data_IF_656502120750
#
_entry.id   IF_656502120750
#
_cell.length_a   1.000
_cell.length_b   1.000
_cell.length_c   1.000
_cell.angle_alpha   90.00
_cell.angle_beta   90.00
_cell.angle_gamma   90.00
#
_symmetry.space_group_name_H-M   'P 1'
#
loop_
_entity.id
_entity.type
_entity.pdbx_description
1 polymer ?
#
# COMPACT_ATOMS: atom_id res chain seq x y z
N UNK A 1 30.51 77.27 -6.16
CA UNK A 1 30.02 77.80 -7.79
C UNK A 1 28.49 77.88 -7.84
N UNK A 2 27.99 79.30 -8.09
CA UNK A 2 26.95 79.51 -7.41
C UNK A 2 26.07 79.11 -9.31
N UNK A 3 25.20 78.30 -9.20
CA UNK A 3 24.88 77.37 -10.00
C UNK A 3 23.56 79.11 -10.84
N UNK A 4 24.55 79.47 -11.64
CA UNK A 4 23.14 80.83 -12.43
C UNK A 4 21.97 79.63 -13.27
N UNK A 5 21.53 79.76 -13.10
CA UNK A 5 20.47 78.51 -14.25
C UNK A 5 20.35 79.08 -15.45
N UNK A 6 20.43 80.46 -15.42
CA UNK A 6 20.66 81.41 -16.79
C UNK A 6 21.83 81.45 -17.83
N UNK A 7 22.88 80.49 -16.82
CA UNK A 7 24.52 80.56 -17.59
C UNK A 7 24.93 79.09 -17.30
N UNK A 8 24.38 78.13 -18.19
CA UNK A 8 25.13 76.84 -17.93
C UNK A 8 26.29 77.05 -18.42
N UNK A 9 26.79 77.44 -19.51
CA UNK A 9 27.88 77.46 -20.16
C UNK A 9 29.07 78.09 -19.20
N UNK A 10 28.90 79.30 -18.33
CA UNK A 10 30.01 79.61 -17.49
C UNK A 10 30.75 78.81 -16.52
N UNK A 11 30.03 77.75 -16.32
CA UNK A 11 30.62 76.57 -15.60
C UNK A 11 30.86 75.00 -16.09
N UNK A 12 30.80 75.02 -17.45
CA UNK A 12 31.20 73.79 -18.34
C UNK A 12 32.68 74.46 -19.43
N UNK A 13 33.05 75.74 -19.02
CA UNK A 13 33.91 76.62 -19.46
C UNK A 13 33.94 76.78 -21.17
N UNK A 14 32.46 77.30 -21.82
CA UNK A 14 32.11 77.16 -23.12
C UNK A 14 31.26 78.58 -23.29
N UNK A 15 31.71 79.76 -23.73
CA UNK A 15 31.23 80.75 -24.19
C UNK A 15 29.72 81.10 -24.69
N UNK A 16 29.52 80.36 -25.28
CA UNK A 16 28.30 80.02 -26.93
C UNK A 16 27.44 79.04 -26.52
N UNK A 17 27.09 78.85 -25.29
CA UNK A 17 26.35 77.79 -24.64
C UNK A 17 24.94 78.60 -24.37
N UNK A 18 23.83 78.01 -25.39
CA UNK A 18 22.78 78.48 -25.09
C UNK A 18 21.68 77.63 -24.26
N UNK A 19 21.67 78.51 -22.93
CA UNK A 19 21.02 78.13 -21.98
C UNK A 19 19.90 77.33 -21.96
N UNK A 20 18.68 77.87 -22.92
CA UNK A 20 17.75 77.10 -23.18
C UNK A 20 17.85 75.79 -23.70
N UNK A 21 18.84 75.51 -24.78
CA UNK A 21 19.60 74.29 -25.62
C UNK A 21 19.53 73.38 -24.47
N UNK A 22 20.90 73.73 -23.03
CA UNK A 22 21.51 73.08 -22.76
C UNK A 22 20.04 72.43 -21.47
N UNK A 23 19.22 72.93 -21.01
CA UNK A 23 17.89 72.51 -20.10
C UNK A 23 17.33 71.86 -20.51
N UNK A 24 16.70 71.79 -22.17
CA UNK A 24 16.37 70.98 -23.24
C UNK A 24 17.04 70.19 -23.23
N UNK A 25 18.16 69.45 -23.76
CA UNK A 25 19.29 68.83 -23.60
C UNK A 25 19.17 67.47 -22.34
N UNK A 26 19.17 68.54 -21.48
CA UNK A 26 19.42 67.75 -19.77
C UNK A 26 17.93 67.11 -19.37
N UNK A 27 17.11 67.86 -19.90
CA UNK A 27 15.91 67.22 -19.80
C UNK A 27 15.56 66.06 -20.46
N UNK A 28 15.97 66.18 -21.07
CA UNK A 28 15.09 65.12 -22.69
C UNK A 28 16.47 63.85 -22.26
N UNK A 29 17.64 64.14 -21.47
CA UNK A 29 18.43 63.17 -21.01
C UNK A 29 17.90 62.29 -19.76
N UNK A 30 17.50 62.96 -18.94
CA UNK A 30 17.02 62.47 -17.86
C UNK A 30 15.37 62.03 -18.01
N UNK A 31 14.87 62.25 -18.85
CA UNK A 31 13.62 61.56 -19.75
C UNK A 31 13.73 60.31 -20.03
N UNK A 32 14.61 60.41 -20.78
CA UNK A 32 15.78 58.83 -21.57
C UNK A 32 16.17 57.89 -20.41
N UNK A 33 17.14 58.17 -19.36
CA UNK A 33 17.03 57.63 -18.37
C UNK A 33 16.21 57.10 -17.53
N UNK A 34 15.26 57.83 -17.18
CA UNK A 34 13.92 57.93 -16.42
C UNK A 34 12.97 56.91 -16.94
N UNK A 35 12.88 57.60 -18.42
CA UNK A 35 12.15 55.75 -18.59
C UNK A 35 12.62 54.46 -19.29
N UNK A 36 14.01 54.62 -19.30
CA UNK A 36 14.87 53.28 -19.46
C UNK A 36 14.82 52.42 -18.14
N UNK A 37 15.08 53.09 -17.35
CA UNK A 37 15.15 52.49 -15.87
C UNK A 37 13.71 52.10 -15.44
N UNK A 38 12.94 52.53 -15.89
CA UNK A 38 11.19 52.65 -15.38
C UNK A 38 11.08 51.35 -16.73
N UNK A 39 11.42 51.18 -17.74
CA UNK A 39 11.09 50.07 -18.67
C UNK A 39 11.79 48.61 -17.96
N UNK A 40 13.60 48.95 -17.76
CA UNK A 40 14.37 48.07 -16.96
C UNK A 40 13.54 47.12 -15.66
N UNK A 41 12.95 48.57 -14.80
CA UNK A 41 12.62 48.18 -13.94
C UNK A 41 10.99 47.10 -14.18
N UNK A 42 10.82 47.35 -14.78
CA UNK A 42 9.39 46.77 -15.71
C UNK A 42 9.02 45.67 -15.70
N UNK A 43 10.34 45.87 -16.48
CA UNK A 43 10.54 44.20 -17.34
C UNK A 43 11.17 43.52 -16.00
N UNK A 44 11.83 43.90 -15.26
CA UNK A 44 12.15 42.58 -13.93
C UNK A 44 11.21 42.23 -13.29
N UNK A 45 9.94 43.42 -12.56
CA UNK A 45 9.21 42.68 -12.04
C UNK A 45 8.19 42.24 -12.47
N UNK A 46 7.91 41.93 -14.10
CA UNK A 46 7.44 41.14 -14.88
C UNK A 46 7.57 39.94 -14.82
N UNK A 47 8.97 39.43 -14.87
CA UNK A 47 9.79 38.52 -15.00
C UNK A 47 9.50 37.54 -14.04
N UNK A 48 9.79 38.56 -12.61
CA UNK A 48 9.61 38.42 -11.59
C UNK A 48 8.03 37.79 -11.03
N UNK A 49 7.14 38.42 -11.50
CA UNK A 49 5.70 37.84 -11.76
C UNK A 49 5.15 36.69 -12.47
N UNK A 50 6.07 36.35 -14.00
CA UNK A 50 5.71 35.33 -14.32
C UNK A 50 6.27 34.06 -14.13
N UNK A 51 7.68 34.13 -13.16
CA UNK A 51 8.21 33.05 -12.23
C UNK A 51 7.13 32.60 -11.39
N UNK A 52 6.37 33.47 -10.49
CA UNK A 52 5.52 33.18 -9.52
C UNK A 52 4.22 32.45 -9.81
N UNK A 53 4.04 32.57 -11.64
CA UNK A 53 2.77 31.88 -11.63
C UNK A 53 3.01 30.12 -12.59
N UNK A 54 4.33 30.24 -13.06
CA UNK A 54 4.20 28.87 -13.68
C UNK A 54 4.74 27.95 -12.37
N UNK A 55 3.45 26.94 -12.52
CA UNK A 55 3.56 25.70 -11.79
C UNK A 55 4.82 24.88 -11.72
N UNK A 56 5.63 24.99 -12.81
CA UNK A 56 6.76 24.08 -12.26
C UNK A 56 7.87 24.90 -11.82
N UNK A 57 7.89 26.59 -11.29
CA UNK A 57 8.61 26.59 -10.72
C UNK A 57 8.08 27.62 -8.99
N UNK A 58 7.44 26.87 -8.66
CA UNK A 58 6.80 27.17 -6.86
C UNK A 58 7.76 26.72 -6.68
N UNK A 59 8.05 27.40 -5.26
CA UNK A 59 9.04 27.07 -4.37
C UNK A 59 8.90 25.76 -3.55
N UNK A 60 10.39 24.34 -3.62
CA UNK A 60 9.85 23.14 -2.98
C UNK A 60 9.50 22.40 -4.06
N UNK A 61 9.36 22.68 -5.54
CA UNK A 61 9.58 21.71 -6.71
C UNK A 61 11.24 21.73 -6.95
N UNK A 62 11.36 19.90 -7.25
CA UNK A 62 12.63 19.89 -7.79
C UNK A 62 13.01 19.97 -8.99
N UNK A 63 14.47 21.01 -8.79
CA UNK A 63 15.31 21.06 -9.98
C UNK A 63 15.67 20.07 -10.83
N UNK A 64 15.92 19.85 -11.78
CA UNK A 64 16.42 18.58 -13.00
C UNK A 64 18.09 18.28 -12.33
N UNK A 65 18.44 18.92 -11.63
CA UNK A 65 19.69 18.72 -10.37
C UNK A 65 19.40 17.87 -9.72
N UNK A 66 18.28 18.43 -9.03
CA UNK A 66 17.97 17.47 -7.79
C UNK A 66 17.33 16.52 -8.05
N UNK A 67 16.59 15.94 -8.77
CA UNK A 67 15.70 14.83 -9.72
C UNK A 67 17.11 13.93 -10.13
N UNK A 68 18.37 14.35 -10.68
CA UNK A 68 19.40 13.55 -11.19
C UNK A 68 19.80 13.01 -9.95
N UNK A 69 19.66 13.78 -8.86
CA UNK A 69 20.56 13.54 -7.69
C UNK A 69 19.95 12.63 -6.57
N UNK A 70 18.75 12.69 -6.56
CA UNK A 70 17.59 12.23 -5.20
C UNK A 70 16.80 10.46 -6.36
N UNK A 71 16.70 10.62 -7.57
CA UNK A 71 15.71 9.97 -8.31
C UNK A 71 16.10 9.45 -9.62
N UNK A 72 17.50 9.81 -10.20
CA UNK A 72 17.97 9.06 -11.10
C UNK A 72 18.35 7.56 -11.26
N UNK A 73 18.14 7.14 -11.94
CA UNK A 73 18.85 5.83 -12.54
C UNK A 73 20.23 5.18 -12.00
N UNK A 74 21.18 6.39 -11.88
CA UNK A 74 22.80 5.94 -11.32
C UNK A 74 22.48 6.15 -9.97
N UNK A 75 21.63 6.93 -9.42
CA UNK A 75 21.30 7.02 -7.81
C UNK A 75 20.87 5.59 -7.58
N UNK A 76 19.94 4.82 -8.40
CA UNK A 76 19.09 4.13 -8.11
C UNK A 76 20.42 2.55 -8.14
N UNK A 77 21.16 2.42 -8.97
CA UNK A 77 21.93 1.17 -9.62
C UNK A 77 23.35 0.94 -8.85
N UNK A 78 23.62 2.71 -8.10
CA UNK A 78 24.20 2.78 -6.65
C UNK A 78 24.01 2.00 -5.64
N UNK A 79 23.16 1.63 -5.28
CA UNK A 79 22.43 1.23 -4.08
C UNK A 79 21.95 -0.14 -4.68
N UNK A 80 22.39 -0.59 -5.97
CA UNK A 80 21.36 -2.10 -6.21
C UNK A 80 22.50 -3.34 -5.74
N UNK A 81 23.75 -3.15 -5.10
CA UNK A 81 24.11 -4.26 -4.24
C UNK A 81 23.89 -4.35 -3.27
N UNK A 82 23.13 -3.94 -2.54
CA UNK A 82 22.19 -4.13 -1.16
C UNK A 82 20.74 -4.00 -1.72
N UNK A 83 20.39 -3.21 -2.61
CA UNK A 83 18.75 -3.93 -3.15
C UNK A 83 18.55 -5.38 -3.89
N UNK A 84 19.68 -6.03 -4.60
CA UNK A 84 19.22 -7.40 -5.33
C UNK A 84 21.02 -7.72 -4.92
N UNK A 85 21.73 -8.61 -3.76
CA UNK A 85 22.77 -8.89 -3.69
C UNK A 85 23.26 -9.82 -4.71
N UNK A 86 22.14 -10.88 -5.03
CA UNK A 86 22.10 -11.81 -6.25
C UNK A 86 22.37 -11.62 -7.85
N UNK A 87 22.47 -9.97 -8.23
CA UNK A 87 22.69 -9.48 -9.58
C UNK A 87 24.36 -9.22 -9.20
N UNK A 88 24.59 -9.43 -11.07
CA UNK A 88 25.92 -9.58 -11.30
C UNK A 88 26.16 -7.92 -11.68
N UNK A 89 25.41 -8.14 -12.60
CA UNK A 89 25.36 -6.66 -13.50
C UNK A 89 23.51 -6.48 -13.59
N UNK A 90 23.54 -5.61 -12.34
CA UNK A 90 22.01 -4.99 -12.12
C UNK A 90 21.63 -3.71 -13.35
N UNK A 91 20.64 -3.88 -13.75
CA UNK A 91 19.43 -3.07 -14.76
C UNK A 91 18.35 -2.29 -13.71
N UNK A 92 17.95 -0.75 -13.93
CA UNK A 92 17.32 -0.28 -13.08
C UNK A 92 16.16 -1.22 -12.89
N UNK A 93 15.54 -2.00 -13.76
CA UNK A 93 13.96 -2.45 -13.91
C UNK A 93 13.92 -3.51 -12.97
N UNK A 94 15.11 -3.80 -12.45
CA UNK A 94 15.22 -4.80 -11.61
C UNK A 94 15.51 -4.59 -10.22
N UNK A 95 15.77 -3.41 -10.03
CA UNK A 95 16.21 -2.61 -8.60
C UNK A 95 15.24 -1.66 -8.17
N UNK A 96 14.67 -1.21 -9.45
CA UNK A 96 13.42 0.05 -8.84
C UNK A 96 12.47 -0.14 -9.61
N UNK A 97 11.00 0.74 -9.79
CA UNK A 97 10.36 1.01 -10.52
C UNK A 97 10.66 2.56 -11.23
N UNK A 98 10.00 3.00 -12.70
CA UNK A 98 9.75 3.87 -12.75
C UNK A 98 8.73 4.69 -12.88
N UNK A 99 8.86 5.61 -11.74
CA UNK A 99 7.49 6.86 -11.65
C UNK A 99 7.16 7.63 -12.63
N UNK A 100 8.08 7.88 -13.31
CA UNK A 100 7.77 8.65 -14.87
C UNK A 100 9.17 9.74 -15.18
N UNK A 101 8.62 10.86 -15.80
CA UNK A 101 9.71 12.03 -16.11
C UNK A 101 9.42 13.36 -15.32
N UNK A 102 10.50 13.92 -14.61
CA UNK A 102 10.76 15.59 -14.40
C UNK A 102 11.58 15.70 -14.84
N UNK A 103 11.63 17.29 -15.25
CA UNK A 103 12.23 18.12 -16.31
C UNK A 103 13.35 17.34 -17.15
N UNK A 104 12.65 16.41 -18.33
CA UNK A 104 13.24 15.12 -19.41
C UNK A 104 14.37 14.74 -18.37
N UNK A 105 14.29 14.16 -17.23
CA UNK A 105 14.61 13.08 -16.88
C UNK A 105 13.83 11.85 -16.42
N UNK A 106 14.14 10.77 -16.05
CA UNK A 106 13.43 9.71 -15.78
C UNK A 106 13.49 9.81 -14.09
N UNK A 107 12.36 9.20 -13.88
CA UNK A 107 12.49 9.69 -12.23
C UNK A 107 12.15 7.90 -11.73
N UNK A 108 13.23 7.47 -10.68
CA UNK A 108 13.04 6.29 -10.38
C UNK A 108 13.12 6.60 -8.54
N UNK A 109 12.08 5.04 -8.23
CA UNK A 109 11.82 4.58 -6.97
C UNK A 109 13.42 3.23 -6.99
N UNK A 110 13.48 3.12 -5.74
CA UNK A 110 13.59 1.70 -5.53
C UNK A 110 12.90 1.25 -5.26
N UNK A 111 13.15 -0.83 -5.41
CA UNK A 111 12.18 -1.83 -4.61
C UNK A 111 11.97 -2.02 -3.19
N UNK A 112 12.80 -1.42 -2.49
CA UNK A 112 12.97 -0.97 -1.13
C UNK A 112 11.79 -0.06 -0.67
N UNK A 113 11.83 1.07 -1.78
CA UNK A 113 10.83 2.08 -0.99
C UNK A 113 9.60 1.76 -1.18
N UNK A 114 8.47 2.23 0.03
CA UNK A 114 7.28 1.91 -0.27
C UNK A 114 6.81 3.01 -0.52
N UNK A 115 5.94 3.14 -1.62
CA UNK A 115 4.57 4.22 -2.60
C UNK A 115 3.38 3.80 -1.82
N UNK A 116 2.81 5.07 -1.33
CA UNK A 116 1.48 5.27 -1.20
C UNK A 116 0.85 6.47 -2.81
N UNK A 117 0.13 5.93 -3.07
CA UNK A 117 -0.43 6.25 -4.47
C UNK A 117 -2.26 6.45 -3.98
N UNK A 118 -2.01 7.92 -4.37
CA UNK A 118 -3.21 8.57 -4.28
C UNK A 118 -4.06 9.22 -5.24
N UNK A 119 -4.87 8.75 -5.60
CA UNK A 119 -5.95 9.59 -6.91
C UNK A 119 -7.11 9.40 -6.51
N UNK A 120 -8.05 10.20 -7.10
CA UNK A 120 -9.68 9.98 -7.21
C UNK A 120 -10.05 9.02 -8.45
N UNK A 121 -11.39 8.34 -8.53
CA UNK A 121 -11.73 7.72 -9.76
C UNK A 121 -11.46 8.44 -11.05
N UNK A 122 -11.17 7.32 -11.53
CA UNK A 122 -10.44 7.72 -13.01
C UNK A 122 -9.77 8.65 -13.19
N UNK A 123 -8.65 8.82 -12.49
CA UNK A 123 -7.47 9.93 -12.47
C UNK A 123 -6.42 9.10 -13.40
N UNK A 124 -6.80 7.58 -13.86
CA UNK A 124 -5.68 6.77 -14.63
C UNK A 124 -4.46 6.28 -13.24
N UNK A 125 -4.70 6.18 -12.15
CA UNK A 125 -3.43 5.60 -11.13
C UNK A 125 -3.25 4.27 -11.50
N UNK A 126 -4.47 3.64 -12.22
CA UNK A 126 -4.28 1.81 -12.12
C UNK A 126 -4.04 1.67 -13.80
N UNK A 127 -3.90 2.46 -14.64
CA UNK A 127 -3.74 2.39 -15.88
C UNK A 127 -2.03 2.56 -16.11
N UNK A 128 -1.51 3.76 -15.42
CA UNK A 128 -0.50 4.60 -15.44
C UNK A 128 0.75 3.59 -14.75
N UNK A 129 0.17 3.49 -12.95
CA UNK A 129 1.19 2.98 -11.92
C UNK A 129 0.95 1.78 -11.99
N UNK A 130 -0.18 1.61 -11.06
CA UNK A 130 -0.63 0.43 -10.86
C UNK A 130 -0.08 -1.05 -11.70
N UNK A 131 -0.46 -1.30 -13.09
CA UNK A 131 -0.25 -2.32 -14.11
C UNK A 131 1.38 -2.17 -14.14
N UNK A 132 1.44 -0.57 -14.86
CA UNK A 132 3.33 -0.93 -14.67
C UNK A 132 4.13 -1.13 -14.17
N UNK A 133 3.46 -1.00 -12.58
CA UNK A 133 4.18 -1.45 -11.77
C UNK A 133 4.34 -3.12 -11.64
N UNK A 134 2.85 -4.14 -11.57
CA UNK A 134 2.88 -5.55 -11.61
C UNK A 134 3.69 -5.73 -13.17
N UNK A 135 4.05 -5.56 -14.28
CA UNK A 135 4.51 -6.05 -15.36
C UNK A 135 6.08 -5.35 -14.79
N UNK A 136 6.47 -4.33 -14.54
CA UNK A 136 7.68 -4.65 -13.84
C UNK A 136 8.49 -5.09 -12.90
N UNK A 137 7.34 -5.27 -11.95
CA UNK A 137 7.88 -6.42 -10.75
C UNK A 137 8.93 -7.61 -11.42
N UNK A 138 10.27 -7.30 -10.51
CA UNK A 138 11.24 -8.45 -11.09
C UNK A 138 11.16 -9.69 -9.66
N UNK A 139 10.26 -10.07 -9.01
CA UNK A 139 10.01 -11.33 -7.94
C UNK A 139 8.56 -11.07 -8.11
N UNK A 140 8.13 -11.87 -6.95
CA UNK A 140 6.59 -11.86 -6.91
C UNK A 140 6.06 -10.93 -6.78
N UNK A 141 4.53 -11.29 -6.60
CA UNK A 141 3.59 -9.77 -6.82
C UNK A 141 2.07 -10.63 -6.17
N UNK A 142 1.40 -9.45 -5.32
CA UNK A 142 0.09 -9.77 -4.81
C UNK A 142 -0.30 -8.72 -4.76
N UNK A 143 -1.51 -8.86 -5.75
CA UNK A 143 -2.29 -7.77 -5.74
C UNK A 143 -3.93 -7.73 -5.78
N UNK A 144 -4.53 -6.48 -5.04
CA UNK A 144 -6.19 -6.76 -4.87
C UNK A 144 -6.36 -6.13 -5.92
N UNK A 145 -7.39 -6.56 -6.15
CA UNK A 145 -8.63 -5.48 -6.94
C UNK A 145 -10.06 -6.47 -6.54
N UNK A 146 -10.89 -4.70 -6.82
CA UNK A 146 -12.48 -5.07 -7.10
C UNK A 146 -13.04 -5.08 -8.42
N UNK A 147 -12.43 -4.97 -9.40
CA UNK A 147 -12.60 -5.59 -10.80
C UNK A 147 -11.58 -6.80 -11.84
N UNK A 148 -11.78 -7.14 -12.59
CA UNK A 148 -10.60 -7.98 -13.33
C UNK A 148 -9.79 -6.93 -14.20
N UNK A 149 -9.56 -5.97 -13.83
CA UNK A 149 -8.97 -4.66 -14.43
C UNK A 149 -7.01 -5.08 -14.72
N UNK A 150 -6.62 -5.03 -13.43
CA UNK A 150 -5.07 -5.36 -13.28
C UNK A 150 -5.12 -6.62 -13.99
N UNK A 151 -5.71 -7.65 -13.73
CA UNK A 151 -5.90 -9.23 -13.37
C UNK A 151 -5.83 -8.91 -15.06
N UNK A 152 -6.41 -8.79 -16.07
CA UNK A 152 -6.91 -8.86 -17.28
C UNK A 152 -5.40 -8.25 -18.68
N UNK A 153 -5.15 -7.13 -17.70
CA UNK A 153 -4.10 -6.12 -18.86
C UNK A 153 -2.44 -7.14 -18.59
N UNK A 154 -2.90 -7.98 -17.17
CA UNK A 154 -1.01 -8.17 -17.02
C UNK A 154 -1.47 -9.97 -16.58
N UNK A 155 -2.03 -10.75 -16.77
CA UNK A 155 -1.75 -11.97 -16.61
C UNK A 155 -1.22 -12.33 -17.33
N UNK A 156 -1.25 -12.63 -18.56
CA UNK A 156 -0.29 -12.92 -19.55
C UNK A 156 1.59 -12.74 -19.81
N UNK A 157 1.35 -11.59 -19.56
CA UNK A 157 2.89 -11.09 -19.69
C UNK A 157 3.23 -11.40 -18.40
N UNK A 158 2.61 -11.65 -16.72
CA UNK A 158 3.21 -12.19 -15.56
C UNK A 158 3.22 -13.89 -16.19
N UNK A 159 2.64 -14.92 -17.09
CA UNK A 159 2.55 -16.15 -17.18
C UNK A 159 3.87 -16.54 -18.21
N UNK A 160 4.38 -15.44 -18.77
CA UNK A 160 5.31 -15.43 -19.64
C UNK A 160 6.81 -15.51 -19.39
N UNK A 161 6.75 -14.84 -18.28
CA UNK A 161 8.00 -14.22 -17.03
C UNK A 161 8.28 -15.90 -16.59
N UNK A 162 7.79 -17.48 -16.64
CA UNK A 162 7.79 -18.61 -15.91
C UNK A 162 7.40 -19.25 -14.61
N UNK A 163 7.22 -17.72 -13.95
CA UNK A 163 6.39 -18.09 -12.31
C UNK A 163 4.95 -18.63 -12.56
N UNK A 164 4.67 -19.42 -11.34
CA UNK A 164 3.13 -19.72 -10.94
C UNK A 164 2.07 -18.27 -11.15
N UNK A 165 1.23 -18.45 -11.76
CA UNK A 165 -0.05 -17.23 -11.88
C UNK A 165 -0.96 -17.94 -11.59
N UNK A 166 -2.05 -17.16 -10.04
CA UNK A 166 -3.17 -17.89 -9.49
C UNK A 166 -3.79 -16.39 -9.51
N UNK A 167 -5.54 -17.19 -9.34
CA UNK A 167 -6.41 -15.99 -9.14
C UNK A 167 -7.64 -16.77 -7.85
N UNK A 168 -7.26 -15.84 -6.93
CA UNK A 168 -8.12 -16.09 -5.90
C UNK A 168 -9.55 -15.24 -6.07
N UNK A 169 -10.52 -15.74 -6.35
CA UNK A 169 -11.55 -14.99 -6.70
C UNK A 169 -12.98 -15.82 -5.88
N UNK A 170 -13.38 -15.78 -4.73
CA UNK A 170 -14.55 -16.45 -4.06
C UNK A 170 -15.60 -16.26 -4.36
N UNK A 171 -15.69 -15.05 -5.26
CA UNK A 171 -17.10 -14.84 -5.67
C UNK A 171 -17.44 -14.76 -7.20
N UNK A 172 -16.15 -15.19 -8.15
CA UNK A 172 -15.97 -14.90 -9.76
C UNK A 172 -16.45 -13.78 -10.10
N UNK A 173 -15.76 -12.93 -9.39
CA UNK A 173 -16.11 -11.44 -10.27
C UNK A 173 -15.67 -11.65 -11.64
N UNK A 174 -14.00 -12.20 -12.13
CA UNK A 174 -13.44 -12.85 -13.34
C UNK A 174 -14.36 -13.79 -14.01
N UNK A 175 -15.38 -13.70 -14.65
CA UNK A 175 -16.06 -14.87 -15.60
C UNK A 175 -14.79 -15.76 -16.38
N UNK A 176 -14.64 -16.73 -16.80
CA UNK A 176 -13.58 -17.04 -17.98
C UNK A 176 -12.34 -17.63 -17.74
N UNK A 177 -11.69 -16.61 -16.60
CA UNK A 177 -10.41 -16.76 -15.80
C UNK A 177 -10.63 -18.04 -14.57
N UNK A 178 -9.73 -19.32 -15.35
CA UNK A 178 -10.00 -20.46 -14.18
C UNK A 178 -9.53 -19.89 -12.96
N UNK A 179 -10.06 -19.89 -12.06
CA UNK A 179 -10.09 -19.51 -10.22
C UNK A 179 -9.48 -20.67 -10.06
N UNK A 180 -8.08 -20.49 -10.02
CA UNK A 180 -6.63 -21.46 -9.94
C UNK A 180 -6.27 -22.22 -8.58
N UNK A 181 -6.96 -21.30 -7.51
CA UNK A 181 -6.38 -21.33 -6.08
C UNK A 181 -6.60 -21.49 -5.20
N UNK A 182 -6.71 -22.74 -4.24
CA UNK A 182 -7.72 -22.82 -3.19
C UNK A 182 -6.68 -22.30 -2.00
N UNK A 183 -7.50 -21.99 -1.18
CA UNK A 183 -6.30 -21.30 0.58
C UNK A 183 -7.35 -21.47 1.46
N UNK A 184 -6.71 -22.57 2.53
CA UNK A 184 -7.66 -22.63 3.72
C UNK A 184 -7.35 -21.54 4.77
N UNK A 185 -8.57 -20.95 5.53
CA UNK A 185 -7.91 -19.74 6.57
C UNK A 185 -7.36 -20.56 7.96
N UNK A 186 -7.57 -22.36 7.37
CA UNK A 186 -6.66 -23.02 8.72
C UNK A 186 -5.04 -23.19 8.85
N UNK A 187 -4.73 -23.35 7.78
CA UNK A 187 -3.51 -24.08 7.39
C UNK A 187 -2.74 -23.00 8.37
N UNK A 188 -1.19 -23.65 8.88
CA UNK A 188 -0.41 -22.97 9.82
C UNK A 188 -0.33 -22.80 10.90
N UNK A 189 -2.05 -22.67 11.37
CA UNK A 189 -2.79 -22.56 12.36
C UNK A 189 -2.47 -23.82 13.40
N UNK A 190 -1.77 -24.75 13.30
CA UNK A 190 -1.23 -25.36 13.88
C UNK A 190 0.19 -24.68 14.96
N UNK A 191 0.75 -23.69 14.38
CA UNK A 191 1.65 -22.58 15.25
C UNK A 191 0.83 -21.60 15.88
N UNK A 192 0.75 -21.47 17.28
CA UNK A 192 -0.10 -20.45 17.92
C UNK A 192 0.25 -18.94 17.58
N UNK A 193 1.11 -18.81 17.20
CA UNK A 193 1.39 -17.35 16.56
C UNK A 193 0.57 -16.92 15.12
N UNK A 194 0.56 -17.91 13.78
CA UNK A 194 -0.33 -17.85 13.23
C UNK A 194 -1.43 -17.71 13.12
N UNK A 195 -2.30 -18.59 14.25
CA UNK A 195 -3.48 -18.46 14.51
C UNK A 195 -4.11 -17.42 15.19
N UNK A 196 -3.13 -16.69 15.79
CA UNK A 196 -3.34 -15.30 16.84
C UNK A 196 -3.61 -14.33 15.53
N UNK A 197 -2.20 -14.14 14.85
CA UNK A 197 -2.33 -13.15 13.95
C UNK A 197 -3.54 -13.28 12.80
N UNK A 198 -4.17 -14.59 12.28
CA UNK A 198 -4.87 -14.90 11.58
C UNK A 198 -6.57 -14.58 12.54
N UNK A 199 -6.46 -14.84 13.64
CA UNK A 199 -7.44 -14.41 14.23
C UNK A 199 -7.79 -12.79 14.52
N UNK A 200 -6.37 -12.49 14.51
CA UNK A 200 -7.18 -10.28 14.57
C UNK A 200 -7.05 -9.94 13.09
N UNK A 201 -6.35 -10.41 12.25
CA UNK A 201 -7.30 -10.04 10.67
C UNK A 201 -8.51 -10.66 10.56
N UNK A 202 -9.15 -11.49 10.85
CA UNK A 202 -10.40 -11.73 10.75
C UNK A 202 -11.11 -10.86 11.51
N UNK A 203 -10.86 -11.05 12.82
CA UNK A 203 -12.00 -9.92 14.05
C UNK A 203 -12.01 -8.65 12.78
N UNK A 204 -10.92 -7.64 12.60
CA UNK A 204 -10.53 -6.14 12.22
C UNK A 204 -11.71 -6.27 11.03
N UNK A 205 -12.02 -7.27 10.54
CA UNK A 205 -12.83 -7.31 9.42
C UNK A 205 -14.31 -6.76 9.42
N UNK A 206 -14.80 -7.26 10.99
CA UNK A 206 -16.30 -7.43 11.16
C UNK A 206 -16.72 -5.30 11.49
N UNK A 207 -16.20 -4.59 11.21
CA UNK A 207 -16.53 -3.39 11.66
C UNK A 207 -16.78 -3.23 13.34
N UNK A 208 -16.74 -3.84 14.14
CA UNK A 208 -17.13 -3.79 15.54
C UNK A 208 -16.67 -2.70 16.59
N UNK A 209 -15.23 -2.64 16.18
CA UNK A 209 -14.50 -1.38 16.47
C UNK A 209 -14.92 -0.17 15.89
N UNK A 210 -15.89 0.07 15.38
CA UNK A 210 -16.38 1.50 14.88
C UNK A 210 -16.49 2.36 16.16
N UNK A 211 -16.06 3.81 15.66
CA UNK A 211 -15.96 4.92 16.71
C UNK A 211 -17.75 4.81 17.15
N UNK A 212 -18.64 4.69 16.85
CA UNK A 212 -20.12 4.20 16.86
C UNK A 212 -20.83 3.17 17.95
N UNK A 213 -19.84 2.22 17.95
CA UNK A 213 -19.76 1.19 18.70
C UNK A 213 -19.58 1.03 19.94
N UNK A 214 -20.34 0.87 21.74
CA UNK A 214 -19.52 1.29 22.44
C UNK A 214 -19.46 0.18 23.29
N UNK A 215 -17.89 -0.18 23.43
CA UNK A 215 -17.19 -1.40 23.93
C UNK A 215 -16.51 -1.63 22.62
N UNK A 216 -16.90 -1.19 21.60
CA UNK A 216 -16.41 -1.96 20.48
C UNK A 216 -15.42 -2.67 20.92
N UNK A 217 -13.80 -1.85 20.84
CA UNK A 217 -12.46 -2.81 20.72
C UNK A 217 -12.40 -4.06 22.17
N UNK A 218 -13.43 -4.29 23.22
CA UNK A 218 -13.02 -5.14 24.03
C UNK A 218 -13.86 -6.44 23.55
N UNK A 219 -14.70 -5.72 22.60
CA UNK A 219 -15.96 -7.44 22.12
C UNK A 219 -14.72 -7.87 20.87
N UNK A 220 -14.02 -7.04 19.72
CA UNK A 220 -13.25 -7.54 19.27
C UNK A 220 -11.92 -8.18 19.77
N UNK A 221 -11.96 -7.95 20.79
CA UNK A 221 -10.68 -8.54 21.63
C UNK A 221 -11.18 -9.97 21.95
N UNK A 222 -12.26 -10.07 22.50
CA UNK A 222 -13.13 -11.72 22.50
C UNK A 222 -12.99 -12.15 21.81
N UNK A 223 -13.64 -11.57 20.83
CA UNK A 223 -14.05 -12.49 19.12
C UNK A 223 -12.59 -12.82 18.37
N UNK A 224 -11.35 -11.77 18.38
CA UNK A 224 -9.64 -12.71 18.07
C UNK A 224 -9.28 -13.61 19.29
N UNK A 225 -9.63 -13.86 20.39
CA UNK A 225 -9.50 -14.54 21.13
C UNK A 225 -9.89 -15.97 21.11
N UNK A 226 -11.89 -16.04 20.56
CA UNK A 226 -12.26 -16.99 19.99
C UNK A 226 -11.76 -17.75 18.73
N UNK A 227 -11.70 -16.55 17.97
CA UNK A 227 -11.24 -16.97 16.49
C UNK A 227 -10.17 -17.70 16.35
N UNK A 228 -8.97 -17.23 17.21
CA UNK A 228 -7.31 -17.60 17.67
C UNK A 228 -7.50 -19.29 17.82
N UNK A 229 -8.61 -19.77 18.63
CA UNK A 229 -8.42 -21.17 19.50
C UNK A 229 -9.27 -21.96 18.21
N UNK A 230 -10.25 -21.24 17.88
CA UNK A 230 -11.39 -22.66 16.98
C UNK A 230 -10.08 -22.78 15.57
N UNK A 231 -9.18 -21.40 14.89
CA UNK A 231 -8.86 -21.50 14.38
C UNK A 231 -7.59 -23.19 14.50
N UNK A 232 -6.70 -22.72 15.55
CA UNK A 232 -5.50 -23.69 15.94
C UNK A 232 -6.36 -25.06 16.41
N UNK A 233 -7.45 -25.15 17.15
CA UNK A 233 -8.21 -26.64 17.06
C UNK A 233 -8.66 -27.58 15.97
N UNK A 234 -9.10 -26.53 14.62
CA UNK A 234 -8.93 -26.64 13.62
C UNK A 234 -7.73 -27.46 12.75
N UNK A 235 -6.95 -26.72 13.16
CA UNK A 235 -5.85 -27.10 12.51
C UNK A 235 -4.98 -28.32 12.81
N UNK A 236 -4.95 -28.47 14.16
CA UNK A 236 -4.52 -29.43 15.19
C UNK A 236 -5.27 -30.73 14.78
N UNK A 237 -6.72 -30.93 14.51
CA UNK A 237 -7.56 -31.96 14.37
C UNK A 237 -7.74 -31.95 12.93
N UNK A 238 -6.93 -31.49 11.69
CA UNK A 238 -7.30 -31.30 10.59
C UNK A 238 -8.60 -31.59 9.35
N UNK A 239 -9.31 -29.95 10.53
CA UNK A 239 -10.55 -29.70 10.42
C UNK A 239 -10.55 -29.33 9.01
N UNK A 240 -11.92 -29.05 8.22
CA UNK A 240 -12.25 -28.74 7.37
C UNK A 240 -12.75 -27.38 7.31
N UNK A 241 -12.45 -26.36 6.10
CA UNK A 241 -12.92 -24.96 6.83
C UNK A 241 -14.66 -24.66 6.99
N UNK A 242 -15.51 -25.90 6.78
CA UNK A 242 -17.04 -26.12 6.64
C UNK A 242 -17.03 -26.69 8.61
N UNK A 243 -16.09 -27.03 9.01
CA UNK A 243 -16.18 -27.41 10.59
C UNK A 243 -16.10 -25.98 11.18
N UNK A 244 -14.75 -25.43 10.50
CA UNK A 244 -14.57 -24.41 11.61
C UNK A 244 -15.94 -23.09 11.12
N UNK A 245 -16.46 -23.21 9.97
CA UNK A 245 -17.96 -22.56 10.37
C UNK A 245 -19.27 -22.61 10.58
N UNK A 246 -19.17 -24.46 10.79
CA UNK A 246 -19.64 -24.56 12.26
C UNK A 246 -20.20 -24.28 13.17
N UNK A 247 -18.38 -24.38 14.00
CA UNK A 247 -18.30 -24.16 15.19
C UNK A 247 -18.76 -22.55 15.18
N UNK A 248 -18.68 -21.26 14.31
CA UNK A 248 -19.18 -20.03 14.40
C UNK A 248 -20.18 -19.90 14.30
N UNK A 249 -21.78 -20.51 13.80
CA UNK A 249 -22.94 -20.17 13.61
C UNK A 249 -23.96 -20.73 14.67
N UNK A 250 -22.99 -21.83 16.32
CA UNK A 250 -23.30 -22.43 17.33
C UNK A 250 -22.25 -22.78 17.68
N UNK A 251 -22.65 -21.65 19.50
CA UNK A 251 -21.19 -21.69 20.57
C UNK A 251 -21.23 -23.11 21.07
N UNK A 252 -22.92 -24.14 21.04
CA UNK A 252 -22.26 -25.69 22.09
C UNK A 252 -21.86 -26.39 20.75
N UNK A 253 -21.46 -25.80 19.19
CA UNK A 253 -20.68 -26.81 18.10
C UNK A 253 -19.29 -26.53 18.67
N UNK A 254 -18.66 -25.67 19.25
CA UNK A 254 -17.36 -25.28 19.64
C UNK A 254 -17.08 -26.04 20.51
N UNK A 255 -17.71 -26.52 21.43
CA UNK A 255 -17.60 -27.58 22.43
C UNK A 255 -16.28 -28.53 21.73
N UNK A 256 -16.61 -28.64 20.45
CA UNK A 256 -16.12 -29.65 19.91
C UNK A 256 -14.10 -29.71 20.19
N UNK A 257 -14.30 -28.34 19.50
CA UNK A 257 -13.14 -27.37 19.73
C UNK A 257 -12.08 -27.38 20.77
N UNK A 258 -12.98 -26.85 22.18
CA UNK A 258 -12.51 -27.03 23.19
C UNK A 258 -11.93 -28.59 23.76
N UNK A 259 -12.67 -29.63 23.18
CA UNK A 259 -11.85 -30.78 23.58
C UNK A 259 -10.82 -31.41 22.84
N UNK A 260 -10.71 -30.67 21.77
CA UNK A 260 -9.51 -31.16 20.72
C UNK A 260 -8.49 -30.12 21.36
N UNK A 261 -8.74 -28.53 22.14
CA UNK A 261 -7.35 -28.27 22.83
C UNK A 261 -7.24 -28.62 24.07
N UNK A 262 -8.22 -29.38 24.60
CA UNK A 262 -7.77 -29.86 26.09
C UNK A 262 -7.23 -31.15 26.29
N UNK A 263 -7.34 -31.78 24.68
CA UNK A 263 -6.46 -33.28 24.55
C UNK A 263 -5.49 -33.41 23.77
N UNK A 264 -5.24 -32.43 22.95
CA UNK A 264 -4.62 -32.52 22.14
C UNK A 264 -2.56 -32.11 22.28
N UNK A 265 -1.56 -32.81 22.42
CA UNK A 265 -0.26 -32.66 22.80
C UNK A 265 0.46 -31.32 22.70
N UNK A 266 -0.10 -31.09 21.42
CA UNK A 266 0.39 -29.37 20.99
C UNK A 266 -0.61 -27.98 20.86
N UNK A 267 -1.66 -28.62 21.29
CA UNK A 267 -2.15 -27.36 21.62
C UNK A 267 -1.91 -26.38 22.44
N UNK A 268 -1.84 -24.79 22.25
CA UNK A 268 -1.20 -24.10 23.19
C UNK A 268 -2.28 -23.73 24.73
N UNK A 269 -1.12 -23.75 25.71
CA UNK A 269 -1.70 -23.82 27.07
C UNK A 269 -2.54 -22.61 27.27
N UNK A 270 -3.69 -22.96 28.16
CA UNK A 270 -4.80 -21.99 28.39
C UNK A 270 -5.76 -21.97 27.47
N UNK A 271 -5.38 -21.77 26.45
CA UNK A 271 -6.42 -21.85 25.07
C UNK A 271 -8.39 -22.74 24.90
N UNK A 272 -7.82 -24.23 25.45
CA UNK A 272 -9.07 -24.66 26.02
C UNK A 272 -10.04 -24.02 26.99
N UNK A 273 -9.10 -23.33 27.89
CA UNK A 273 -10.11 -22.85 29.00
C UNK A 273 -10.46 -21.79 28.73
N UNK A 274 -9.42 -21.13 28.05
CA UNK A 274 -10.11 -19.48 27.73
C UNK A 274 -11.12 -19.66 26.39
N UNK A 275 -11.37 -20.64 25.54
CA UNK A 275 -12.25 -21.11 25.35
C UNK A 275 -13.93 -21.47 25.62
N UNK A 276 -13.40 -22.33 26.90
CA UNK A 276 -14.52 -22.53 27.61
C UNK A 276 -15.14 -22.03 28.49
N UNK A 277 -14.53 -20.94 29.19
CA UNK A 277 -14.92 -19.68 30.05
C UNK A 277 -15.58 -18.50 28.99
N UNK A 278 -15.32 -18.70 27.81
CA UNK A 278 -16.33 -18.19 27.05
C UNK A 278 -17.22 -18.49 26.53
N UNK A 279 -17.62 -19.86 26.35
CA UNK A 279 -18.65 -21.04 26.10
C UNK A 279 -19.77 -20.94 27.26
N UNK A 280 -19.24 -20.93 28.21
CA UNK A 280 -19.86 -21.20 30.04
C UNK A 280 -20.13 -19.42 30.57
N UNK A 281 -19.71 -18.85 29.97
CA UNK A 281 -20.58 -17.07 29.92
C UNK A 281 -21.65 -17.03 29.94
N UNK A 282 -22.49 -16.11 31.13
CA UNK A 282 -23.40 -15.60 31.13
C UNK A 282 -24.04 -15.46 29.25
N UNK A 283 -25.54 -16.07 28.72
CA UNK A 283 -25.82 -15.75 28.04
C UNK A 283 -25.94 -14.91 26.71
N UNK A 284 -26.34 -13.28 27.57
CA UNK A 284 -25.88 -12.10 26.94
C UNK A 284 -24.39 -12.01 26.29
N UNK A 285 -23.51 -12.83 27.46
CA UNK A 285 -21.89 -12.34 27.01
C UNK A 285 -21.62 -13.49 26.24
N UNK A 286 -22.02 -14.68 26.28
CA UNK A 286 -21.51 -15.58 25.29
C UNK A 286 -22.02 -15.62 23.33
N UNK A 287 -23.69 -14.64 23.79
CA UNK A 287 -23.99 -14.00 22.31
C UNK A 287 -23.58 -12.74 21.74
N UNK A 288 -22.78 -12.34 22.42
CA UNK A 288 -22.76 -11.53 22.28
C UNK A 288 -20.89 -11.35 21.19
N UNK A 289 -20.40 -12.28 22.15
CA UNK A 289 -18.95 -12.82 21.51
C UNK A 289 -19.28 -13.41 20.36
N UNK A 290 -20.43 -14.12 20.37
CA UNK A 290 -20.62 -15.26 18.97
C UNK A 290 -21.23 -14.03 17.69
N UNK A 291 -22.26 -13.28 18.15
CA UNK A 291 -22.31 -12.34 16.97
C UNK A 291 -20.74 -11.96 16.30
N UNK A 292 -19.92 -11.84 16.79
CA UNK A 292 -18.59 -11.23 16.66
C UNK A 292 -17.43 -12.19 15.68
N UNK A 293 -17.89 -13.41 16.13
CA UNK A 293 -17.07 -14.72 15.70
C UNK A 293 -17.75 -15.34 14.54
N UNK A 294 -19.34 -15.05 14.65
CA UNK A 294 -20.17 -15.43 13.17
C UNK A 294 -20.28 -14.50 12.00
N UNK A 295 -19.97 -13.23 12.65
CA UNK A 295 -19.59 -11.89 11.80
C UNK A 295 -18.15 -12.04 11.06
N UNK A 296 -17.03 -12.37 11.41
CA UNK A 296 -15.92 -12.25 10.87
C UNK A 296 -15.74 -13.52 9.68
N UNK A 297 -16.42 -14.70 10.03
CA UNK A 297 -16.56 -16.08 9.03
C UNK A 297 -18.06 -15.79 7.77
N UNK A 298 -18.64 -14.49 7.69
CA UNK A 298 -20.59 -14.98 7.48
C UNK A 298 -20.08 -15.08 5.89
N UNK A 299 -19.06 -14.73 5.05
CA UNK A 299 -18.96 -15.31 4.04
C UNK A 299 -18.39 -16.46 3.38
N UNK A 300 -18.40 -17.38 4.39
CA UNK A 300 -18.73 -18.57 4.01
C UNK A 300 -19.85 -19.36 3.78
N UNK A 301 -20.80 -18.47 4.75
CA UNK A 301 -21.91 -19.04 3.83
C UNK A 301 -22.38 -18.78 2.80
N UNK A 302 -21.71 -18.36 1.72
CA UNK A 302 -21.60 -18.75 0.33
C UNK A 302 -20.72 -20.18 -0.01
N UNK A 303 -21.53 -20.51 -0.76
CA UNK A 303 -20.96 -22.23 -1.07
C UNK A 303 -19.76 -22.26 -1.88
N UNK A 304 -19.24 -20.69 -2.23
CA UNK A 304 -18.55 -20.91 -3.71
C UNK A 304 -16.98 -20.00 -2.80
N UNK A 305 -17.72 -19.08 -1.75
CA UNK A 305 -16.29 -18.88 -1.08
C UNK A 305 -15.98 -20.19 0.20
N UNK A 306 -16.74 -21.05 0.65
CA UNK A 306 -16.84 -22.11 1.13
C UNK A 306 -15.83 -23.28 0.43
N UNK A 307 -16.04 -23.11 -0.98
CA UNK A 307 -15.26 -23.88 -1.71
C UNK A 307 -13.85 -23.23 -1.91
N UNK A 308 -13.89 -22.65 -1.92
CA UNK A 308 -12.32 -21.64 -2.24
C UNK A 308 -11.47 -21.41 -1.57
N UNK A 309 -11.56 -21.44 -0.19
CA UNK A 309 -11.22 -21.82 0.89
C UNK A 309 -10.65 -23.07 1.37
N UNK A 310 -11.67 -24.39 0.58
CA UNK A 310 -11.32 -25.90 0.59
C UNK A 310 -10.61 -26.58 0.06
N UNK A 311 -9.41 -26.33 0.35
CA UNK A 311 -8.22 -27.29 -0.72
C UNK A 311 -8.96 -28.36 -0.57
N UNK A 312 -8.63 -29.53 -1.32
CA UNK A 312 -8.53 -30.96 -1.17
C UNK A 312 -6.76 -31.19 -0.84
N UNK A 313 -6.25 -32.37 -0.74
CA UNK A 313 -5.20 -32.62 -0.56
C UNK A 313 -3.67 -32.25 -1.37
N UNK A 314 -4.68 -32.37 -2.86
CA UNK A 314 -3.00 -32.11 -3.63
C UNK A 314 -3.64 -30.52 -4.11
N UNK A 315 -4.50 -30.18 -3.62
CA UNK A 315 -5.02 -28.23 -4.41
C UNK A 315 -4.15 -27.63 -3.24
N UNK A 316 -3.77 -27.83 -2.45
CA UNK A 316 -2.86 -27.15 -1.01
C UNK A 316 -1.90 -26.22 -1.45
N UNK A 317 -2.51 -24.88 -1.34
CA UNK A 317 -1.32 -23.78 -1.53
C UNK A 317 0.10 -23.66 -0.73
N UNK A 318 1.49 -24.15 -1.53
CA UNK A 318 2.39 -23.52 -0.84
C UNK A 318 2.56 -22.01 -0.88
N UNK A 319 2.79 -21.31 -0.05
CA UNK A 319 3.38 -19.59 0.04
C UNK A 319 4.47 -19.73 -0.48
N UNK A 320 5.16 -20.48 0.00
CA UNK A 320 6.76 -20.54 0.22
C UNK A 320 7.29 -21.18 -1.42
N UNK A 321 6.98 -21.71 -1.58
CA UNK A 321 7.38 -22.16 -3.20
C UNK A 321 6.71 -21.26 -4.03
N UNK A 322 5.39 -20.42 -4.01
CA UNK A 322 4.59 -19.60 -5.14
C UNK A 322 5.88 -18.26 -4.82
N UNK A 323 6.33 -17.74 -3.41
CA UNK A 323 7.19 -16.50 -3.48
C UNK A 323 8.42 -16.81 -4.35
N UNK A 324 9.26 -18.15 -4.09
CA UNK A 324 10.24 -18.50 -4.51
C UNK A 324 10.36 -18.41 -5.85
N UNK A 325 9.17 -18.76 -6.55
CA UNK A 325 9.07 -19.20 -8.12
C UNK A 325 9.03 -17.72 -8.69
N UNK A 326 8.74 -16.62 -8.19
CA UNK A 326 8.35 -15.44 -8.41
C UNK A 326 6.72 -15.20 -8.94
N UNK A 327 6.10 -15.96 -8.40
CA UNK A 327 4.52 -16.26 -8.40
C UNK A 327 3.52 -14.76 -8.31
N UNK A 328 2.56 -14.84 -9.36
CA UNK A 328 1.72 -13.54 -9.38
C UNK A 328 0.42 -13.95 -8.51
N UNK A 329 0.02 -13.30 -7.57
CA UNK A 329 -1.64 -13.87 -7.12
C UNK A 329 -2.18 -12.39 -7.33
N UNK A 330 -3.19 -12.90 -8.01
CA UNK A 330 -4.55 -11.62 -8.16
C UNK A 330 -5.10 -12.04 -7.10
N UNK A 331 -5.84 -10.98 -6.28
CA UNK A 331 -7.12 -11.39 -5.01
C UNK A 331 -8.04 -10.33 -6.00
N UNK A 332 -9.04 -11.00 -5.63
CA UNK A 332 -10.06 -10.24 -6.43
C UNK A 332 -11.61 -10.30 -5.38
N UNK A 333 -12.30 -9.48 -4.57
CA UNK A 333 -13.18 -9.48 -3.94
C UNK A 333 -14.23 -8.22 -3.80
N UNK A 334 -14.72 -8.22 -3.55
CA UNK A 334 -15.73 -6.98 -3.25
C UNK A 334 -15.82 -6.56 -1.94
N UNK A 335 -15.76 -5.29 -1.27
CA UNK A 335 -15.77 -4.67 -0.14
C UNK A 335 -17.36 -4.75 0.50
N UNK A 336 -18.14 -4.88 -0.66
CA UNK A 336 -19.77 -4.43 0.09
C UNK A 336 -20.51 -5.62 -0.71
N UNK A 337 -21.55 -6.02 0.26
CA UNK A 337 -22.84 -6.54 -0.42
C UNK A 337 -22.69 -8.09 0.43
N UNK A 338 -23.96 -8.38 0.72
CA UNK A 338 -23.83 -10.17 1.19
C UNK A 338 -23.15 -11.02 0.80
N UNK A 339 -21.80 -11.29 1.72
CA UNK A 339 -20.87 -12.79 1.50
C UNK A 339 -19.56 -11.31 1.06
N UNK A 340 -19.13 -10.65 1.28
CA UNK A 340 -17.59 -10.14 1.43
C UNK A 340 -16.77 -10.46 2.12
N UNK A 341 -15.88 -11.16 0.83
CA UNK A 341 -14.49 -12.21 1.57
C UNK A 341 -13.44 -11.21 1.65
N UNK A 342 -13.80 -9.83 2.29
CA UNK A 342 -12.67 -8.49 2.47
C UNK A 342 -11.96 -9.68 3.59
N UNK A 343 -12.30 -9.89 4.63
CA UNK A 343 -11.51 -10.95 6.00
C UNK A 343 -10.76 -11.98 5.52
N UNK A 344 -11.20 -12.70 4.60
CA UNK A 344 -10.13 -13.46 3.97
C UNK A 344 -9.44 -13.16 3.01
N UNK A 345 -9.47 -12.48 2.30
CA UNK A 345 -7.99 -11.46 1.70
C UNK A 345 -7.37 -11.15 2.22
N UNK A 346 -7.89 -10.10 3.45
CA UNK A 346 -7.05 -10.30 4.36
C UNK A 346 -5.80 -10.84 4.68
N UNK A 347 -6.55 -11.71 5.69
CA UNK A 347 -5.73 -12.94 6.43
C UNK A 347 -4.85 -13.98 5.17
N UNK A 348 -5.53 -13.86 3.94
CA UNK A 348 -4.70 -14.34 2.94
C UNK A 348 -3.13 -13.72 2.71
N UNK A 349 -3.22 -12.32 2.44
CA UNK A 349 -2.05 -11.13 2.32
C UNK A 349 -1.20 -11.57 3.57
N UNK A 350 -1.92 -11.61 4.77
CA UNK A 350 -0.86 -12.02 5.99
C UNK A 350 -0.09 -12.88 6.17
N UNK A 351 -1.07 -14.10 5.66
CA UNK A 351 -0.44 -15.76 5.40
C UNK A 351 1.03 -15.83 4.66
N UNK A 352 0.73 -14.93 3.24
CA UNK A 352 1.87 -14.71 1.99
C UNK A 352 3.03 -13.79 3.02
N UNK A 353 2.76 -12.63 3.58
CA UNK A 353 3.72 -11.67 4.15
C UNK A 353 4.02 -12.44 5.21
N UNK A 354 3.76 -12.72 5.95
CA UNK A 354 4.86 -13.63 7.19
C UNK A 354 4.80 -15.29 6.40
N UNK A 355 4.59 -15.58 5.64
CA UNK A 355 5.68 -16.69 5.17
C UNK A 355 7.08 -15.70 4.09
N UNK A 356 6.77 -14.69 3.48
CA UNK A 356 7.97 -13.89 3.10
C UNK A 356 8.83 -13.32 3.85
N UNK A 357 8.29 -12.88 5.29
CA UNK A 357 9.38 -12.12 6.14
C UNK A 357 10.00 -13.52 6.73
N UNK A 358 9.39 -14.39 6.94
CA UNK A 358 10.16 -16.12 7.10
C UNK A 358 11.29 -16.74 6.46
N UNK A 359 10.98 -16.44 4.94
CA UNK A 359 11.87 -16.11 4.05
C UNK A 359 12.98 -15.36 4.31
N UNK A 360 12.79 -14.29 3.95
CA UNK A 360 13.37 -12.97 4.29
C UNK A 360 14.60 -13.35 5.29
N UNK A 361 14.34 -13.45 6.75
CA UNK A 361 15.10 -13.62 8.17
C UNK A 361 15.82 -14.82 7.64
N UNK A 362 15.70 -15.79 7.21
CA UNK A 362 16.67 -17.04 6.38
C UNK A 362 17.15 -16.65 5.58
N UNK A 363 17.21 -15.47 4.70
CA UNK A 363 18.09 -15.20 3.46
C UNK A 363 19.59 -14.36 3.58
N UNK A 364 20.40 -14.28 2.62
CA UNK A 364 21.28 -13.57 2.95
C UNK A 364 20.80 -11.99 3.45
N UNK A 365 21.43 -11.28 3.56
CA UNK A 365 20.94 -10.04 4.02
C UNK A 365 19.85 -9.70 5.24
N UNK A 366 18.79 -10.21 5.33
CA UNK A 366 17.69 -11.02 5.76
C UNK A 366 16.84 -10.09 5.26
N UNK A 367 16.84 -10.17 4.04
CA UNK A 367 15.89 -9.99 2.89
C UNK A 367 15.35 -10.89 1.73
N UNK A 368 14.63 -10.73 1.08
CA UNK A 368 13.84 -10.89 -0.13
C UNK A 368 14.85 -10.64 -1.11
N UNK A 369 15.39 -11.52 -2.07
CA UNK A 369 15.72 -11.21 -3.38
C UNK A 369 15.54 -12.25 -4.85
N UNK A 370 14.71 -12.40 -5.47
CA UNK A 370 13.39 -11.08 -5.98
C UNK A 370 13.01 -10.90 -4.29
N UNK A 371 12.48 -9.62 -4.63
CA UNK A 371 11.77 -8.75 -4.04
C UNK A 371 10.18 -8.98 -4.02
N UNK A 372 9.50 -8.85 -3.28
CA UNK A 372 7.90 -9.10 -3.43
C UNK A 372 6.84 -7.65 -3.21
N UNK A 373 6.29 -8.24 -4.44
CA UNK A 373 5.64 -6.29 -4.47
C UNK A 373 4.03 -6.59 -4.20
N UNK A 374 3.80 -6.07 -3.14
CA UNK A 374 2.26 -5.94 -2.54
C UNK A 374 1.21 -4.63 -3.28
N UNK A 375 1.07 -4.85 -4.41
CA UNK A 375 0.61 -4.24 -5.02
C UNK A 375 -1.36 -3.97 -4.70
N UNK A 376 -1.40 -3.47 -3.62
CA UNK A 376 -2.70 -3.20 -3.05
C UNK A 376 -3.70 -2.25 -3.81
N UNK A 377 -4.14 -2.22 -4.77
CA UNK A 377 -5.31 -1.52 -5.72
C UNK A 377 -6.34 -1.81 -4.69
N UNK A 378 -7.18 -0.63 -4.34
CA UNK A 378 -8.50 -0.64 -3.44
C UNK A 378 -8.39 -1.22 -2.04
N UNK A 379 -7.62 -1.16 -1.34
CA UNK A 379 -6.95 -1.79 -0.59
C UNK A 379 -7.98 -0.96 0.94
N UNK A 380 -8.02 0.34 0.88
CA UNK A 380 -8.83 0.96 1.91
C UNK A 380 -10.63 0.74 2.09
N UNK A 381 -10.89 0.08 0.86
CA UNK A 381 -12.59 -0.48 0.08
C UNK A 381 -12.46 -1.83 0.61
N UNK A 382 -11.48 -2.98 0.18
CA UNK A 382 -11.71 -4.21 0.30
C UNK A 382 -11.24 -4.39 1.96
N UNK A 383 -9.89 -4.52 2.46
CA UNK A 383 -9.73 -5.16 3.93
C UNK A 383 -8.65 -3.79 4.52
N UNK A 384 -8.97 -3.97 6.10
CA UNK A 384 -8.07 -3.51 6.50
C UNK A 384 -6.89 -4.36 6.79
N UNK A 385 -5.15 -3.94 6.15
CA UNK A 385 -4.63 -5.07 6.96
C UNK A 385 -4.28 -4.11 7.86
N UNK A 386 -4.31 -4.97 9.27
CA UNK A 386 -3.96 -4.15 10.41
C UNK A 386 -2.25 -3.95 10.34
N UNK A 387 -1.44 -4.74 9.51
CA UNK A 387 0.04 -4.54 9.64
C UNK A 387 0.20 -3.74 8.50
N UNK A 388 -0.61 -2.75 7.94
CA UNK A 388 -0.11 -1.96 6.65
C UNK A 388 0.75 -1.13 7.16
N UNK A 389 0.49 -0.33 8.39
CA UNK A 389 1.42 0.97 8.16
C UNK A 389 2.94 0.26 8.77
N UNK A 390 2.98 -1.08 9.48
CA UNK A 390 4.31 -1.36 10.02
C UNK A 390 4.96 -1.84 8.68
N UNK A 391 4.28 -2.95 7.97
CA UNK A 391 4.60 -2.88 6.32
C UNK A 391 5.58 -1.62 5.44
N UNK A 392 4.60 -0.74 5.63
CA UNK A 392 5.52 0.73 4.84
C UNK A 392 6.60 1.12 5.58
N UNK A 393 6.19 1.55 6.90
CA UNK A 393 7.76 1.17 7.34
C UNK A 393 8.97 0.26 7.57
N UNK A 394 8.55 -0.52 7.59
CA UNK A 394 9.61 -1.67 7.87
C UNK A 394 10.06 -2.82 6.14
N UNK A 395 8.93 -2.97 5.63
CA UNK A 395 8.75 -3.91 4.44
C UNK A 395 9.73 -3.66 3.80
N UNK A 396 10.30 -2.20 3.16
CA UNK A 396 11.17 -1.92 2.69
C UNK A 396 12.78 -2.79 2.90
N UNK A 397 13.27 -3.00 4.04
CA UNK A 397 14.17 -3.58 4.80
C UNK A 397 13.84 -5.28 4.63
N UNK A 398 13.21 -5.68 4.53
CA UNK A 398 13.02 -7.09 4.19
C UNK A 398 13.14 -7.37 2.59
N UNK A 399 12.49 -6.95 1.50
CA UNK A 399 12.08 -6.83 0.18
C UNK A 399 10.99 -6.92 0.31
N UNK A 400 9.87 -6.55 0.74
CA UNK A 400 8.62 -6.53 0.28
C UNK A 400 8.53 -5.06 0.16
N UNK A 401 7.93 -4.74 -1.37
CA UNK A 401 7.71 -3.41 -1.92
C UNK A 401 6.06 -2.94 -1.28
N UNK A 402 5.67 -2.01 -1.06
CA UNK A 402 4.24 -1.64 -0.36
C UNK A 402 3.69 -0.80 -0.80
N UNK A 403 2.70 -1.19 -2.17
CA UNK A 403 2.08 0.29 -2.54
C UNK A 403 0.62 0.07 -2.72
N UNK A 404 0.03 0.52 -1.51
CA UNK A 404 -1.32 0.80 -1.22
C UNK A 404 -1.67 1.93 -2.13
N UNK A 405 -3.16 1.64 -2.32
CA UNK A 405 -3.48 2.50 -3.06
C UNK A 405 -4.97 3.45 -3.03
N UNK A 406 -5.06 4.82 -2.67
CA UNK A 406 -6.01 5.27 -2.29
C UNK A 406 -6.91 6.01 -3.51
N UNK A 407 -8.10 6.46 -2.61
CA UNK A 407 -8.79 7.65 -3.40
C UNK A 407 -8.62 8.87 -2.90
N UNK A 408 -8.56 8.42 -1.45
CA UNK A 408 -8.07 9.58 -0.78
C UNK A 408 -7.32 9.63 0.58
N UNK A 409 -6.71 10.65 1.21
CA UNK A 409 -5.67 10.59 2.29
C UNK A 409 -7.61 10.43 3.73
N UNK A 410 -8.62 10.70 3.44
CA UNK A 410 -9.48 10.82 4.41
C UNK A 410 -10.39 9.24 4.40
N UNK A 411 -10.03 8.12 3.47
CA UNK A 411 -10.37 7.25 2.82
C UNK A 411 -9.46 6.49 3.99
N UNK A 412 -8.31 6.63 4.22
CA UNK A 412 -7.10 5.85 5.10
C UNK A 412 -6.94 6.35 6.47
N UNK A 413 -7.42 7.25 6.42
CA UNK A 413 -7.88 8.07 8.52
C UNK A 413 -9.04 6.90 8.08
N UNK A 414 -10.06 7.16 7.79
CA UNK A 414 -10.88 6.46 8.36
C UNK A 414 -11.39 4.82 8.25
N UNK A 415 -9.78 4.18 7.71
CA UNK A 415 -9.83 2.69 8.13
C UNK A 415 -8.86 2.29 9.04
N UNK A 416 -7.54 3.29 9.37
CA UNK A 416 -6.46 3.18 10.25
C UNK A 416 -6.45 4.18 11.40
N UNK A 417 -7.57 5.03 11.15
CA UNK A 417 -7.42 6.25 12.58
C UNK A 417 -6.37 7.28 11.85
N UNK A 418 -6.24 8.25 12.42
CA UNK A 418 -5.47 9.75 12.03
C UNK A 418 -4.24 9.46 12.02
N UNK A 419 -3.76 8.58 13.56
CA UNK A 419 -2.28 8.50 13.60
C UNK A 419 -1.18 7.57 12.88
N UNK A 420 -2.08 6.19 12.43
CA UNK A 420 -1.38 5.19 11.67
C UNK A 420 -1.69 5.83 10.02
N UNK A 421 -2.38 6.41 9.64
CA UNK A 421 -2.92 7.43 8.11
C UNK A 421 -1.60 8.42 8.15
N UNK A 422 -1.28 8.55 9.18
CA UNK A 422 -0.12 10.05 8.74
C UNK A 422 1.14 9.07 8.78
N UNK A 423 1.23 8.15 9.56
CA UNK A 423 2.59 7.40 9.79
C UNK A 423 2.64 6.47 8.68
N UNK A 424 1.76 6.56 7.70
CA UNK A 424 1.89 5.94 6.42
C UNK A 424 2.16 7.05 5.44
#
# INVERSE_FOLDING_TARGET
MVFHPDDPGSALGSASLSPVAYWITVALLLTAVGTATWFIWRWVRELGKRTKADPNRIEGIAEGRDVQRAASERDLLRRAKTLRPSLTDPKPEQVGYLLGTSRGKRVWTSVEDSILLIGPPRSGKGANIVINTILDAPGAVITTSTRPDNLTATLRARQSHGGPVSVFDPQHLAEGVPAGLRWSPIRGCEVPLTAMIRGTGLAAGTGLSGPSVENGGFWEGKTRTALQALLHAAALDHRQPAELFRWTLDPAAAADAVSILASHPHAATGWAESLDGMLQSDPRTRDSIWQGVSLSLASLADPRVLEAVSPSEDEQFDPEAFLRGSGTLYLLATGAGAGASSSLVAAFIEDLVETARRIAARSPGARLDPPVLLALDEIGNLAPLPSLPVLMAEGGGTGLTVMPVFQSLAQARGRWGDDAATAM
#
